data_IF_957926886327
#
_entry.id   IF_957926886327
#
_cell.length_a   1.000
_cell.length_b   1.000
_cell.length_c   1.000
_cell.angle_alpha   90.00
_cell.angle_beta   90.00
_cell.angle_gamma   90.00
#
_symmetry.space_group_name_H-M   'P 1'
#
loop_
_entity.id
_entity.type
_entity.pdbx_description
1 polymer ?
#
# COMPACT_ATOMS: atom_id res chain seq x y z
N UNK A 1 17.60 -6.75 -2.44
CA UNK A 1 17.16 -6.64 -1.35
C UNK A 1 15.69 -6.97 -1.11
N UNK A 2 15.60 -7.14 0.39
CA UNK A 2 14.58 -8.10 0.60
C UNK A 2 13.39 -7.34 0.25
N UNK A 3 12.14 -8.36 -0.16
CA UNK A 3 10.86 -7.71 -0.52
C UNK A 3 10.05 -6.30 0.84
N UNK A 4 10.69 -7.66 2.14
CA UNK A 4 10.17 -6.69 3.31
C UNK A 4 10.88 -4.73 3.06
N UNK A 5 12.08 -5.06 2.98
CA UNK A 5 12.47 -4.03 3.26
C UNK A 5 12.23 -3.24 2.05
N UNK A 6 11.77 -3.22 0.97
CA UNK A 6 11.09 -2.23 -0.36
C UNK A 6 9.70 -1.99 0.17
N UNK A 7 8.82 -3.23 0.87
CA UNK A 7 7.71 -2.87 1.31
C UNK A 7 7.94 -1.79 2.38
N UNK A 8 8.79 -1.92 3.42
CA UNK A 8 9.01 -0.64 4.16
C UNK A 8 9.55 0.59 3.83
N UNK A 9 10.04 0.82 2.42
CA UNK A 9 10.25 1.90 1.78
C UNK A 9 8.97 2.26 1.48
N UNK A 10 8.12 1.78 0.58
CA UNK A 10 7.15 2.24 -0.02
C UNK A 10 5.77 2.66 1.07
N UNK A 11 5.54 2.08 2.42
CA UNK A 11 4.93 2.35 3.22
C UNK A 11 5.53 3.47 3.84
N UNK A 12 6.70 4.28 4.18
CA UNK A 12 7.31 5.05 4.93
C UNK A 12 6.97 6.42 3.77
N UNK A 13 6.25 6.56 2.46
CA UNK A 13 6.16 7.43 1.89
C UNK A 13 4.42 7.67 1.93
N UNK A 14 3.97 6.71 1.68
CA UNK A 14 2.43 6.88 2.16
C UNK A 14 2.29 7.37 3.60
N UNK A 15 3.07 7.05 4.47
CA UNK A 15 2.81 7.76 5.85
C UNK A 15 3.26 9.21 6.18
N UNK A 16 3.88 9.78 5.19
CA UNK A 16 4.10 11.06 5.06
C UNK A 16 3.36 11.75 4.56
N UNK A 17 1.74 11.13 3.93
CA UNK A 17 0.47 12.06 3.71
C UNK A 17 -0.13 12.03 4.67
N UNK A 18 -0.69 13.35 4.92
CA UNK A 18 -1.26 13.59 6.22
C UNK A 18 -2.91 13.19 5.92
N UNK A 19 -3.19 12.60 5.59
CA UNK A 19 -4.76 11.67 4.92
C UNK A 19 -4.58 10.52 5.44
N UNK A 20 -3.45 9.86 5.25
CA UNK A 20 -3.10 8.37 5.76
C UNK A 20 -3.21 8.50 7.10
N UNK A 21 -4.43 7.19 7.75
CA UNK A 21 -3.94 6.51 8.70
C UNK A 21 -3.15 5.90 9.36
N UNK A 22 -2.71 4.71 8.28
CA UNK A 22 -2.32 3.35 8.80
C UNK A 22 -1.93 3.12 7.48
N UNK A 23 -0.95 2.90 7.41
CA UNK A 23 -0.02 1.89 6.72
C UNK A 23 0.20 0.30 6.98
N UNK A 24 -0.09 -1.33 6.00
CA UNK A 24 0.55 -2.43 6.34
C UNK A 24 1.56 -2.32 5.33
N UNK A 25 1.86 -3.49 5.65
CA UNK A 25 2.59 -5.14 4.42
C UNK A 25 1.42 -5.75 4.84
N UNK A 26 0.95 -6.51 4.02
CA UNK A 26 0.54 -7.75 4.05
C UNK A 26 1.00 -8.98 3.59
N UNK A 27 0.04 -9.78 2.80
CA UNK A 27 0.45 -10.71 1.96
C UNK A 27 1.68 -11.96 2.80
N UNK A 28 2.52 -12.70 1.86
CA UNK A 28 3.50 -13.43 2.24
C UNK A 28 4.22 -12.53 2.87
N UNK A 29 4.57 -11.70 2.53
CA UNK A 29 5.80 -10.66 2.90
C UNK A 29 5.39 -10.56 4.12
N UNK A 30 4.75 -10.34 4.83
CA UNK A 30 3.96 -9.86 6.39
C UNK A 30 4.33 -11.23 7.00
N UNK A 31 4.09 -12.23 6.44
CA UNK A 31 4.14 -13.82 7.22
C UNK A 31 5.13 -14.32 7.14
N UNK A 32 6.40 -13.79 6.55
CA UNK A 32 7.72 -14.67 6.70
C UNK A 32 7.52 -15.57 5.21
N UNK A 33 6.73 -15.63 4.71
CA UNK A 33 6.47 -16.59 3.71
C UNK A 33 6.36 -16.25 2.02
N UNK A 34 7.55 -14.75 1.71
CA UNK A 34 7.33 -14.40 0.55
C UNK A 34 8.52 -15.38 0.00
N UNK A 35 8.56 -15.90 -1.56
CA UNK A 35 9.35 -16.59 -2.10
C UNK A 35 9.55 -15.90 -3.35
N UNK A 36 10.39 -16.12 -4.15
CA UNK A 36 11.07 -15.62 -5.42
C UNK A 36 9.81 -15.50 -6.32
N UNK A 37 8.48 -16.28 -5.92
CA UNK A 37 7.44 -15.71 -7.29
C UNK A 37 6.50 -14.37 -6.26
N UNK A 38 6.70 -14.10 -5.17
CA UNK A 38 5.68 -13.23 -4.57
C UNK A 38 5.80 -11.63 -4.86
N UNK A 39 5.10 -11.25 -4.89
CA UNK A 39 4.41 -9.63 -4.79
C UNK A 39 5.06 -8.92 -3.47
N UNK A 40 4.61 -7.58 -3.40
CA UNK A 40 4.52 -6.49 -2.04
C UNK A 40 3.16 -6.50 -2.11
N UNK A 41 2.05 -6.89 -1.03
CA UNK A 41 0.86 -6.00 -0.73
C UNK A 41 1.11 -4.95 0.07
N UNK A 42 0.60 -3.56 -0.19
CA UNK A 42 0.95 -2.90 1.00
C UNK A 42 -0.45 -2.00 1.19
N UNK A 43 -1.26 -2.26 2.30
CA UNK A 43 -2.48 -1.89 2.56
C UNK A 43 -2.41 0.03 3.24
N UNK A 44 -3.22 0.60 2.75
CA UNK A 44 -3.43 2.17 3.07
C UNK A 44 -4.99 2.51 3.40
N UNK A 45 -4.94 2.90 4.73
CA UNK A 45 -6.12 3.29 5.72
C UNK A 45 -5.75 5.27 5.25
N UNK A 46 -6.90 5.62 4.74
CA UNK A 46 -7.60 7.03 4.56
C UNK A 46 -9.03 7.73 5.40
N UNK A 47 -7.98 8.76 5.45
CA UNK A 47 -8.98 9.78 6.24
C UNK A 47 -10.20 9.91 5.53
N UNK A 48 -10.01 10.70 4.69
CA UNK A 48 -10.55 10.70 3.40
C UNK A 48 -10.15 9.72 1.81
N UNK A 49 -11.26 9.99 1.00
CA UNK A 49 -10.90 9.47 -0.28
C UNK A 49 -9.97 10.08 -0.67
N UNK A 50 -8.69 8.82 -1.07
CA UNK A 50 -7.41 9.13 -1.63
C UNK A 50 -7.91 9.65 -3.55
N UNK A 51 -6.90 10.91 -3.99
CA UNK A 51 -6.89 11.43 -5.06
C UNK A 51 -5.95 10.38 -5.71
N UNK A 52 -5.95 9.99 -7.39
CA UNK A 52 -5.51 9.67 -7.99
C UNK A 52 -3.85 10.11 -8.13
N UNK A 53 -3.44 11.50 -7.56
CA UNK A 53 -1.98 11.72 -7.29
C UNK A 53 -1.55 10.96 -6.16
N UNK A 54 -2.43 11.20 -4.72
CA UNK A 54 -2.10 10.75 -3.44
C UNK A 54 -1.28 9.19 -3.91
N UNK A 55 -2.47 8.36 -4.51
CA UNK A 55 -2.28 6.75 -4.84
C UNK A 55 -0.85 6.66 -6.12
N UNK A 56 -0.54 7.42 -6.70
CA UNK A 56 0.62 7.62 -8.19
C UNK A 56 1.77 7.95 -7.35
N UNK A 57 2.17 9.44 -6.47
CA UNK A 57 3.16 9.85 -6.00
C UNK A 57 3.87 8.69 -5.97
N UNK A 58 3.43 7.90 -4.54
CA UNK A 58 4.88 6.88 -4.15
C UNK A 58 5.78 6.08 -5.08
N UNK A 59 4.53 5.57 -6.51
CA UNK A 59 5.25 4.72 -7.43
C UNK A 59 6.26 5.58 -8.04
N UNK A 60 5.70 7.31 -8.25
CA UNK A 60 7.05 7.91 -9.92
C UNK A 60 7.99 8.60 -8.33
N UNK A 61 8.15 8.63 -6.71
CA UNK A 61 9.19 9.35 -5.85
C UNK A 61 10.33 7.92 -5.98
N UNK A 62 9.67 6.91 -5.96
CA UNK A 62 10.29 5.43 -5.88
C UNK A 62 10.49 4.75 -7.54
N UNK A 63 10.85 5.65 -8.27
CA UNK A 63 11.31 5.13 -9.49
C UNK A 63 10.78 3.95 -10.47
N UNK A 64 9.15 3.45 -9.69
CA UNK A 64 8.51 2.44 -10.44
C UNK A 64 7.62 2.90 -11.69
N UNK A 65 7.19 1.52 -11.82
CA UNK A 65 6.31 1.86 -13.16
C UNK A 65 5.01 1.15 -12.78
N UNK A 66 4.32 1.99 -13.68
CA UNK A 66 2.66 1.36 -13.22
C UNK A 66 2.35 0.15 -14.52
N UNK A 67 2.19 -0.56 -14.00
CA UNK A 67 1.88 -1.80 -14.87
C UNK A 67 0.10 -1.69 -15.15
N UNK A 68 -0.36 -2.00 -13.41
CA UNK A 68 -2.08 -1.28 -14.16
C UNK A 68 -2.34 -0.21 -12.83
N UNK A 69 -3.84 0.39 -12.58
CA UNK A 69 -4.13 1.38 -12.46
C UNK A 69 -5.93 0.99 -12.30
N UNK A 70 -6.48 0.81 -11.26
CA UNK A 70 -8.04 0.96 -10.94
C UNK A 70 -8.71 2.28 -10.47
N UNK A 71 -9.72 2.52 -10.99
CA UNK A 71 -10.32 3.72 -10.77
C UNK A 71 -10.36 3.91 -9.35
N UNK A 72 -10.85 4.91 -8.28
CA UNK A 72 -11.14 4.73 -6.45
C UNK A 72 -12.90 3.95 -6.72
N UNK A 73 -12.88 3.11 -6.00
CA UNK A 73 -14.73 2.85 -5.92
C UNK A 73 -14.80 2.83 -4.84
N UNK A 74 -16.26 4.21 -4.63
CA UNK A 74 -16.57 4.17 -3.03
C UNK A 74 -16.71 3.72 -2.36
N UNK A 75 -17.46 2.22 -2.89
CA UNK A 75 -18.02 0.81 -2.85
C UNK A 75 -17.02 -0.90 -2.20
N UNK A 76 -16.10 0.26 -1.64
CA UNK A 76 -15.12 -1.33 -1.29
C UNK A 76 -15.62 -1.05 -0.15
N UNK A 77 -16.09 -2.11 0.33
CA UNK A 77 -16.84 -2.76 2.13
C UNK A 77 -15.73 -3.17 2.89
N UNK A 78 -15.37 -2.98 3.89
CA UNK A 78 -15.07 -3.36 4.89
C UNK A 78 -15.09 -3.42 6.25
N UNK A 79 -15.87 -3.92 7.02
CA UNK A 79 -16.20 -4.62 8.49
C UNK A 79 -14.75 -5.46 9.24
N UNK A 80 -14.70 -4.36 10.46
CA UNK A 80 -13.84 -4.98 11.20
C UNK A 80 -14.15 -4.70 12.53
N UNK A 81 -14.57 -5.61 13.43
CA UNK A 81 -15.23 -5.34 14.99
C UNK A 81 -14.12 -6.51 15.89
N UNK A 82 -13.46 -5.80 17.01
CA UNK A 82 -13.41 -6.52 18.01
C UNK A 82 -14.44 -7.03 19.17
N UNK A 83 -14.67 -7.93 19.68
CA UNK A 83 -15.10 -7.88 21.16
C UNK A 83 -14.26 -7.46 22.12
#
# INVERSE_FOLDING_TARGET
MELLEKGKAISAYYRNNPNVDLVMIAGSVSRGWADHLSDIEIYVLWNEAPTDEDRKEPIKELQGEIIEFHPFEEDEWSESYVN
#
